data_IF_320580759137
#
_entry.id   IF_320580759137
#
_cell.length_a   1.000
_cell.length_b   1.000
_cell.length_c   1.000
_cell.angle_alpha   90.00
_cell.angle_beta   90.00
_cell.angle_gamma   90.00
#
_symmetry.space_group_name_H-M   'P 1'
#
loop_
_entity.id
_entity.type
_entity.pdbx_description
1 polymer ?
#
# COMPACT_ATOMS: atom_id res chain seq x y z
N UNK A 1 34.65 3.64 23.21
CA UNK A 1 33.37 4.77 23.23
C UNK A 1 32.38 3.69 23.26
N UNK A 2 32.20 2.26 24.05
CA UNK A 2 30.72 1.60 23.46
C UNK A 2 28.88 2.04 24.17
N UNK A 3 28.52 2.82 23.99
CA UNK A 3 27.48 3.42 24.64
C UNK A 3 26.07 3.65 23.52
N UNK A 4 26.24 2.87 22.21
CA UNK A 4 25.27 3.08 21.35
C UNK A 4 24.53 1.55 21.26
N UNK A 5 25.11 0.50 21.60
CA UNK A 5 24.57 -0.71 21.71
C UNK A 5 23.08 -1.03 22.46
N UNK A 6 23.21 -0.57 23.84
CA UNK A 6 22.09 -0.49 25.29
C UNK A 6 20.90 0.27 24.32
N UNK A 7 21.03 1.24 23.66
CA UNK A 7 20.11 2.76 23.19
C UNK A 7 19.32 1.52 22.19
N UNK A 8 20.19 1.45 21.12
CA UNK A 8 18.88 0.47 19.94
C UNK A 8 17.83 -0.85 20.46
N UNK A 9 19.09 -1.23 21.59
CA UNK A 9 18.17 -2.51 22.08
C UNK A 9 17.03 -2.24 22.98
N UNK A 10 17.35 -1.15 23.73
CA UNK A 10 15.73 -0.20 24.08
C UNK A 10 15.12 0.21 23.54
N UNK A 11 15.16 0.84 22.24
CA UNK A 11 14.55 1.20 21.81
C UNK A 11 13.26 -0.08 20.85
N UNK A 12 13.81 -1.12 20.58
CA UNK A 12 13.77 -2.13 20.08
C UNK A 12 12.49 -3.10 20.87
N UNK A 13 13.03 -2.92 22.29
CA UNK A 13 12.02 -3.48 23.38
C UNK A 13 10.65 -2.59 23.60
N UNK A 14 11.02 -1.22 23.93
CA UNK A 14 9.86 -0.46 23.97
C UNK A 14 8.87 -0.65 22.76
N UNK A 15 9.12 -0.86 20.95
CA UNK A 15 8.82 -0.71 20.12
C UNK A 15 7.91 -1.96 20.04
N UNK A 16 8.15 -3.11 20.66
CA UNK A 16 7.50 -4.58 20.78
C UNK A 16 6.67 -4.41 22.05
N UNK A 17 6.47 -4.01 23.33
CA UNK A 17 5.87 -3.75 24.09
C UNK A 17 4.86 -2.93 23.82
N UNK A 18 5.32 -1.51 23.02
CA UNK A 18 3.40 -1.03 22.05
C UNK A 18 2.76 -1.81 21.23
N UNK A 19 3.59 -2.41 20.69
CA UNK A 19 3.02 -3.38 19.42
C UNK A 19 1.94 -4.44 20.39
N UNK A 20 2.20 -5.22 20.91
CA UNK A 20 1.65 -6.22 21.94
C UNK A 20 0.46 -5.61 22.83
N UNK A 21 0.61 -4.07 23.38
CA UNK A 21 0.00 -3.23 24.04
C UNK A 21 -1.51 -2.89 22.75
N UNK A 22 -0.93 -2.51 21.60
CA UNK A 22 -1.59 -2.14 20.59
C UNK A 22 -3.01 -3.00 20.55
N UNK A 23 -2.25 -4.53 20.04
CA UNK A 23 -2.73 -5.70 19.85
C UNK A 23 -3.56 -6.03 21.12
N UNK A 24 -3.36 -6.04 22.09
CA UNK A 24 -4.46 -6.25 22.81
C UNK A 24 -5.73 -5.05 23.27
N UNK A 25 -5.41 -3.93 23.11
CA UNK A 25 -6.22 -2.68 22.71
C UNK A 25 -7.67 -3.13 21.67
N UNK A 26 -7.24 -3.65 20.38
CA UNK A 26 -7.70 -3.68 19.33
C UNK A 26 -8.25 -4.95 19.77
N UNK A 27 -8.41 -6.43 20.30
CA UNK A 27 -9.10 -7.36 20.42
C UNK A 27 -10.00 -7.14 21.67
N UNK A 28 -9.30 -6.13 22.25
CA UNK A 28 -10.38 -5.81 23.42
C UNK A 28 -11.79 -5.07 22.66
N UNK A 29 -11.21 -4.53 21.78
CA UNK A 29 -12.53 -3.55 21.35
C UNK A 29 -13.30 -4.24 20.11
N UNK A 30 -12.78 -5.13 19.49
CA UNK A 30 -13.23 -6.60 18.49
C UNK A 30 -14.11 -7.20 19.63
N UNK A 31 -13.85 -7.41 20.34
CA UNK A 31 -14.47 -8.13 21.59
C UNK A 31 -15.83 -7.56 22.55
N UNK A 32 -15.97 -6.42 22.34
CA UNK A 32 -17.10 -5.42 22.75
C UNK A 32 -17.79 -5.18 21.90
N UNK A 33 -17.21 -4.83 20.48
CA UNK A 33 -18.05 -4.54 19.56
C UNK A 33 -18.82 -6.19 19.06
N UNK A 34 -18.34 -7.29 19.09
CA UNK A 34 -19.49 -8.43 19.04
C UNK A 34 -20.14 -8.72 19.83
N UNK A 35 -19.95 -7.65 21.48
CA UNK A 35 -20.91 -8.31 22.66
C UNK A 35 -22.29 -7.34 22.31
N UNK A 36 -22.16 -6.11 21.51
CA UNK A 36 -22.33 -5.11 21.44
C UNK A 36 -23.73 -5.05 20.47
N UNK A 37 -23.57 -6.25 19.56
CA UNK A 37 -24.96 -6.76 18.98
C UNK A 37 -25.47 -8.08 19.16
N UNK A 38 -26.13 -7.48 19.75
CA UNK A 38 -27.34 -8.10 20.32
C UNK A 38 -28.30 -8.54 19.42
N UNK A 39 -28.45 -9.89 19.28
CA UNK A 39 -29.51 -10.56 18.33
C UNK A 39 -31.48 -9.77 18.34
N UNK A 40 -31.44 -9.07 19.57
CA UNK A 40 -32.78 -8.62 19.62
C UNK A 40 -32.88 -7.28 19.08
N UNK A 41 -31.91 -6.89 17.92
CA UNK A 41 -31.60 -5.58 17.23
C UNK A 41 -31.67 -5.70 15.74
N UNK A 42 -31.83 -6.94 15.39
CA UNK A 42 -32.02 -7.49 14.22
C UNK A 42 -33.17 -7.94 14.09
N UNK A 43 -33.77 -8.20 15.19
CA UNK A 43 -35.86 -9.05 15.02
C UNK A 43 -36.65 -7.74 14.79
N UNK A 44 -36.19 -6.30 15.34
CA UNK A 44 -37.09 -5.47 15.07
C UNK A 44 -36.90 -4.47 13.40
N UNK A 45 -35.95 -4.70 12.79
CA UNK A 45 -35.43 -4.34 11.50
C UNK A 45 -36.69 -5.19 10.68
N UNK A 46 -36.72 -6.52 10.92
CA UNK A 46 -37.35 -7.65 10.30
C UNK A 46 -38.66 -8.00 9.79
N UNK A 47 -39.35 -6.73 10.97
CA UNK A 47 -40.69 -6.95 11.65
C UNK A 47 -40.94 -6.01 10.30
N UNK A 48 -40.22 -4.37 10.27
CA UNK A 48 -41.17 -3.61 9.61
C UNK A 48 -40.83 -3.40 8.30
N UNK A 49 -39.73 -4.20 7.31
CA UNK A 49 -39.60 -4.96 6.41
C UNK A 49 -40.88 -5.49 5.95
N UNK A 50 -41.85 -6.53 6.70
CA UNK A 50 -42.53 -7.09 6.05
C UNK A 50 -43.89 -6.65 5.79
N UNK A 51 -44.21 -4.92 6.48
CA UNK A 51 -45.65 -4.57 6.30
C UNK A 51 -45.37 -3.91 4.68
N UNK A 52 -44.41 -4.25 4.06
CA UNK A 52 -44.73 -3.15 2.50
C UNK A 52 -44.23 -3.80 1.54
N UNK A 53 -44.54 -4.65 0.73
CA UNK A 53 -44.84 -5.15 -0.52
C UNK A 53 -45.98 -6.09 -0.98
N UNK A 54 -47.09 -5.79 -1.40
CA UNK A 54 -48.05 -6.80 -1.85
C UNK A 54 -47.71 -6.28 -3.82
N UNK A 55 -47.59 -7.81 -4.64
CA UNK A 55 -47.53 -7.24 -6.06
C UNK A 55 -46.05 -8.14 -6.41
N UNK A 56 -46.36 -9.23 -6.41
CA UNK A 56 -45.31 -10.46 -7.71
C UNK A 56 -44.28 -10.04 -8.47
N UNK A 57 -43.34 -11.25 -8.78
CA UNK A 57 -43.59 -12.58 -9.05
C UNK A 57 -42.01 -13.02 -8.79
N UNK A 58 -41.87 -14.01 -7.98
CA UNK A 58 -40.62 -15.02 -8.21
C UNK A 58 -40.21 -15.63 -9.42
N UNK A 59 -38.50 -15.10 -8.74
CA UNK A 59 -37.32 -16.09 -9.64
C UNK A 59 -36.77 -16.65 -8.67
N UNK A 60 -36.58 -18.10 -8.52
CA UNK A 60 -36.46 -18.94 -7.28
C UNK A 60 -34.47 -19.04 -7.74
N UNK A 61 -33.74 -18.22 -7.38
CA UNK A 61 -32.00 -19.16 -6.86
C UNK A 61 -31.90 -19.37 -5.84
N UNK A 62 -31.61 -20.80 -5.42
CA UNK A 62 -30.58 -21.65 -4.13
C UNK A 62 -29.61 -20.43 -3.54
N UNK A 63 -29.88 -19.95 -2.58
CA UNK A 63 -28.58 -19.86 -1.99
C UNK A 63 -28.19 -20.83 -0.90
N UNK A 64 -26.99 -22.08 -1.42
CA UNK A 64 -26.74 -23.20 -0.47
C UNK A 64 -25.47 -22.23 0.62
N UNK A 65 -26.13 -22.67 1.69
CA UNK A 65 -25.46 -22.39 2.92
C UNK A 65 -23.98 -23.14 3.17
N UNK A 66 -22.61 -22.39 3.04
CA UNK A 66 -21.82 -22.81 3.75
C UNK A 66 -21.33 -22.29 4.70
N UNK A 67 -21.56 -22.86 5.96
CA UNK A 67 -20.75 -22.05 7.09
C UNK A 67 -19.19 -23.01 6.83
N UNK A 68 -17.94 -22.03 7.56
CA UNK A 68 -16.97 -22.54 8.10
C UNK A 68 -16.23 -21.80 8.62
N UNK A 69 -15.19 -22.64 9.71
CA UNK A 69 -14.54 -21.52 11.00
C UNK A 69 -13.83 -20.83 10.96
N UNK A 70 -13.53 -19.73 11.73
CA UNK A 70 -12.58 -18.92 11.93
C UNK A 70 -11.96 -19.94 13.40
N UNK A 71 -10.46 -20.28 13.53
CA UNK A 71 -9.24 -19.77 14.26
C UNK A 71 -8.10 -20.56 13.93
N UNK A 72 -7.29 -19.74 14.46
CA UNK A 72 -5.79 -20.38 14.44
C UNK A 72 -4.74 -20.05 13.63
N UNK A 73 -3.56 -19.43 13.60
CA UNK A 73 -2.43 -19.23 14.97
C UNK A 73 -1.82 -18.02 14.74
N UNK A 74 -1.28 -17.56 16.02
CA UNK A 74 -0.25 -17.00 15.97
C UNK A 74 1.56 -17.49 16.10
N UNK A 75 2.57 -16.85 16.40
CA UNK A 75 4.05 -17.63 16.79
C UNK A 75 4.32 -18.94 16.04
N UNK A 76 5.44 -18.62 14.82
CA UNK A 76 6.39 -19.32 14.31
C UNK A 76 7.38 -18.32 13.76
N UNK A 77 9.10 -18.52 14.09
CA UNK A 77 9.86 -18.85 14.66
C UNK A 77 11.08 -18.30 14.65
N UNK A 78 12.07 -18.01 15.57
CA UNK A 78 13.09 -17.47 15.49
C UNK A 78 14.11 -19.02 15.34
N UNK A 79 15.23 -18.73 15.01
CA UNK A 79 16.43 -19.56 14.94
C UNK A 79 17.10 -20.55 13.95
N UNK A 80 17.67 -20.35 13.07
CA UNK A 80 19.13 -20.31 12.24
C UNK A 80 19.65 -19.76 11.46
N UNK A 81 20.83 -19.60 11.19
CA UNK A 81 22.27 -20.20 11.17
C UNK A 81 23.68 -19.47 11.52
N UNK A 82 24.28 -20.43 12.10
CA UNK A 82 26.01 -19.98 12.44
C UNK A 82 26.23 -21.27 12.08
N UNK A 83 27.97 -20.94 11.29
CA UNK A 83 29.16 -21.89 10.97
C UNK A 83 29.14 -22.83 10.17
N UNK A 84 30.04 -22.54 9.00
CA UNK A 84 31.09 -23.94 9.09
C UNK A 84 32.24 -22.78 8.08
N UNK A 85 33.28 -22.99 8.11
CA UNK A 85 34.44 -23.55 7.96
C UNK A 85 34.85 -23.64 6.64
N UNK A 86 35.96 -23.46 6.54
CA UNK A 86 37.45 -23.09 6.84
C UNK A 86 38.64 -23.08 5.70
N UNK A 87 39.81 -22.25 5.93
CA UNK A 87 41.42 -22.35 5.92
C UNK A 87 41.55 -23.45 4.71
N UNK A 88 42.29 -23.20 3.62
CA UNK A 88 43.32 -24.30 2.99
C UNK A 88 44.73 -23.03 2.75
N UNK A 89 45.89 -24.00 3.30
CA UNK A 89 47.18 -23.04 3.06
C UNK A 89 47.92 -23.86 2.26
N UNK A 90 48.20 -23.97 1.62
CA UNK A 90 50.06 -24.55 0.37
C UNK A 90 51.57 -23.58 0.51
N UNK A 91 52.42 -23.71 0.65
CA UNK A 91 53.43 -23.56 0.60
C UNK A 91 54.33 -24.32 -0.32
N UNK A 92 55.17 -22.99 -1.35
CA UNK A 92 56.79 -23.23 -1.63
C UNK A 92 57.35 -24.58 -2.25
N UNK A 93 57.66 -24.46 -3.18
CA UNK A 93 59.18 -24.27 -3.59
C UNK A 93 59.65 -24.02 -5.22
N UNK A 94 60.12 -23.04 -5.90
CA UNK A 94 61.54 -22.83 -6.17
C UNK A 94 61.95 -23.94 -7.16
N UNK A 95 62.66 -23.94 -8.24
CA UNK A 95 63.36 -22.81 -9.16
C UNK A 95 64.08 -23.60 -10.71
N UNK A 96 64.40 -23.12 -11.55
CA UNK A 96 65.33 -22.87 -12.50
C UNK A 96 65.18 -22.12 -14.04
N UNK A 97 66.53 -21.81 -14.37
CA UNK A 97 66.39 -20.54 -15.10
C UNK A 97 66.62 -20.73 -16.25
N UNK A 98 65.68 -19.87 -17.35
CA UNK A 98 66.31 -20.14 -18.60
C UNK A 98 65.87 -18.61 -19.25
N UNK A 99 66.86 -17.53 -19.66
CA UNK A 99 66.68 -16.41 -20.32
C UNK A 99 65.07 -15.87 -21.12
N UNK A 100 65.15 -14.43 -20.26
CA UNK A 100 63.85 -13.36 -20.91
C UNK A 100 63.83 -12.92 -21.61
N UNK A 101 63.08 -12.27 -22.92
CA UNK A 101 63.17 -11.41 -23.99
C UNK A 101 62.90 -10.43 -23.25
N UNK A 102 63.44 -9.31 -24.05
CA UNK A 102 63.10 -7.54 -23.48
C UNK A 102 61.82 -7.83 -23.12
N UNK A 103 61.36 -6.70 -21.94
CA UNK A 103 59.84 -6.47 -22.06
C UNK A 103 59.32 -5.15 -22.84
N UNK A 104 58.33 -6.35 -23.31
CA UNK A 104 57.15 -5.17 -24.44
C UNK A 104 56.99 -3.80 -23.59
N UNK A 105 57.52 -3.19 -24.61
CA UNK A 105 57.12 -1.52 -24.82
C UNK A 105 55.43 -1.68 -24.42
N UNK A 106 55.47 -0.64 -23.23
CA UNK A 106 54.04 0.04 -22.47
C UNK A 106 52.93 0.08 -23.63
N UNK A 107 51.73 -0.09 -23.59
CA UNK A 107 50.39 0.07 -24.07
C UNK A 107 50.22 1.47 -24.07
N UNK A 108 49.75 2.37 -25.77
CA UNK A 108 49.61 3.95 -25.56
C UNK A 108 48.24 4.16 -24.39
N UNK A 109 48.50 5.56 -23.88
CA UNK A 109 47.23 5.87 -23.02
C UNK A 109 45.95 5.71 -23.50
N UNK A 110 45.02 5.27 -23.02
CA UNK A 110 43.53 5.34 -23.61
C UNK A 110 43.17 6.51 -24.03
N UNK A 111 42.37 6.55 -25.49
CA UNK A 111 41.94 8.02 -25.52
C UNK A 111 41.12 8.55 -24.40
N UNK A 112 40.79 9.65 -24.32
CA UNK A 112 40.47 10.84 -23.41
C UNK A 112 39.06 10.50 -23.39
N UNK A 113 38.20 10.65 -22.42
CA UNK A 113 36.78 10.40 -22.31
C UNK A 113 36.31 11.07 -23.91
N UNK A 114 35.74 10.47 -24.68
CA UNK A 114 34.45 11.39 -25.19
C UNK A 114 33.67 11.44 -25.05
N UNK A 115 33.32 12.95 -25.23
CA UNK A 115 32.55 14.16 -24.88
C UNK A 115 30.89 13.08 -24.21
N UNK A 116 30.46 12.67 -23.06
CA UNK A 116 29.98 12.64 -22.53
C UNK A 116 28.38 13.16 -23.14
N UNK A 117 27.79 12.95 -23.98
CA UNK A 117 26.79 13.36 -24.42
C UNK A 117 25.53 13.03 -23.20
N UNK A 118 25.16 14.81 -23.06
CA UNK A 118 23.97 15.05 -22.03
C UNK A 118 23.30 13.43 -22.01
N UNK A 119 22.86 12.96 -20.89
CA UNK A 119 22.19 12.26 -21.21
C UNK A 119 20.39 13.27 -20.99
N UNK A 120 19.44 12.82 -21.75
CA UNK A 120 18.48 13.40 -21.64
C UNK A 120 17.82 13.47 -19.96
N UNK A 121 18.07 14.70 -19.65
CA UNK A 121 17.60 15.09 -18.53
C UNK A 121 16.28 14.73 -18.35
N UNK A 122 15.71 13.96 -17.90
CA UNK A 122 13.91 13.64 -17.99
C UNK A 122 13.52 14.66 -16.93
N UNK A 123 12.74 15.94 -17.91
CA UNK A 123 12.38 16.64 -17.13
C UNK A 123 11.32 16.45 -15.83
N UNK A 124 12.13 16.79 -14.70
CA UNK A 124 11.68 16.53 -13.26
C UNK A 124 10.20 16.82 -13.27
N UNK A 125 9.19 16.20 -13.27
CA UNK A 125 7.50 16.55 -13.40
C UNK A 125 7.46 17.33 -11.77
N UNK A 126 7.39 18.07 -11.80
CA UNK A 126 7.11 18.63 -10.79
C UNK A 126 5.76 18.39 -9.57
N UNK A 127 5.54 18.67 -8.62
CA UNK A 127 4.55 17.94 -7.66
C UNK A 127 3.83 18.63 -8.09
N UNK A 128 2.35 18.54 -8.62
CA UNK A 128 1.30 18.89 -8.93
C UNK A 128 0.88 20.39 -7.60
N UNK A 129 0.47 21.60 -8.51
CA UNK A 129 0.02 22.61 -7.56
C UNK A 129 -1.35 22.46 -7.42
N UNK A 130 -1.97 22.13 -6.38
CA UNK A 130 -3.44 22.04 -6.14
C UNK A 130 -3.78 23.02 -5.59
N UNK A 131 -5.06 23.56 -5.46
CA UNK A 131 -5.59 24.91 -5.12
C UNK A 131 -5.91 23.75 -3.56
N UNK A 132 -6.20 24.86 -2.43
CA UNK A 132 -6.66 25.02 -1.34
C UNK A 132 -7.79 24.29 -1.17
N UNK A 133 -8.68 24.88 -2.39
CA UNK A 133 -10.22 24.82 -2.12
C UNK A 133 -10.24 24.47 -3.69
N UNK A 134 -11.37 23.80 -3.95
CA UNK A 134 -11.91 23.11 -5.09
C UNK A 134 -13.13 23.78 -5.40
N UNK A 135 -13.45 23.60 -6.92
CA UNK A 135 -14.89 23.74 -7.23
C UNK A 135 -15.63 22.91 -6.63
N UNK A 136 -16.90 23.36 -5.86
CA UNK A 136 -18.69 23.35 -4.98
C UNK A 136 -18.64 21.84 -5.39
N UNK A 137 -18.76 20.55 -4.61
CA UNK A 137 -19.00 19.75 -5.06
C UNK A 137 -18.10 18.41 -5.46
N UNK A 138 -16.84 18.86 -5.34
CA UNK A 138 -15.32 18.26 -6.20
C UNK A 138 -15.14 17.42 -4.76
N UNK A 139 -14.19 16.68 -5.26
CA UNK A 139 -13.55 15.50 -4.13
C UNK A 139 -11.97 15.96 -4.13
N UNK A 140 -11.49 16.03 -3.10
CA UNK A 140 -10.15 16.26 -3.57
C UNK A 140 -9.47 14.79 -2.83
N UNK A 141 -8.67 14.59 -4.22
CA UNK A 141 -7.37 13.02 -4.27
C UNK A 141 -6.27 13.23 -3.88
N UNK A 142 -5.57 12.96 -3.23
CA UNK A 142 -4.39 12.71 -2.39
C UNK A 142 -3.92 11.10 -2.80
N UNK A 143 -2.43 11.56 -3.18
CA UNK A 143 -1.70 10.80 -2.52
C UNK A 143 -0.87 10.14 -0.93
N UNK A 144 -1.55 9.15 -0.24
CA UNK A 144 -0.76 9.20 0.57
C UNK A 144 0.10 8.32 0.77
N UNK A 145 1.28 8.40 1.41
CA UNK A 145 2.66 7.59 2.16
C UNK A 145 2.70 7.27 3.27
N UNK A 146 2.79 5.18 3.40
CA UNK A 146 3.39 5.09 4.84
C UNK A 146 4.88 4.21 4.44
N UNK A 147 5.73 5.04 5.53
CA UNK A 147 7.12 4.41 5.52
C UNK A 147 7.36 3.11 5.38
N UNK A 148 7.66 2.84 4.53
CA UNK A 148 7.68 0.90 4.35
C UNK A 148 9.13 0.55 4.76
N UNK A 149 9.99 1.26 5.40
CA UNK A 149 11.23 0.82 5.66
C UNK A 149 11.74 -0.49 6.56
N UNK A 150 12.41 -1.25 6.09
CA UNK A 150 13.14 -1.64 4.69
C UNK A 150 12.47 -1.86 3.19
N UNK A 151 11.72 -1.98 3.39
CA UNK A 151 10.89 -1.96 2.19
C UNK A 151 10.18 -0.52 1.66
N UNK A 152 9.69 -0.77 0.37
CA UNK A 152 9.33 0.72 -0.70
C UNK A 152 8.22 0.85 0.40
N UNK A 153 7.84 2.61 0.07
CA UNK A 153 6.87 2.72 0.93
C UNK A 153 5.12 2.40 0.69
N UNK A 154 4.14 2.38 1.20
CA UNK A 154 3.30 2.03 0.62
C UNK A 154 1.93 2.84 0.51
N UNK A 155 1.55 3.07 -0.80
CA UNK A 155 0.65 4.31 -1.27
C UNK A 155 -0.58 3.54 -1.55
N UNK A 156 -1.52 4.61 -0.98
CA UNK A 156 -2.67 4.88 -1.25
C UNK A 156 -3.14 5.96 -1.46
N UNK A 157 -4.43 5.77 -2.96
CA UNK A 157 -5.44 7.10 -2.59
C UNK A 157 -6.00 7.51 -1.39
N UNK A 158 -5.77 8.43 -1.47
CA UNK A 158 -6.88 9.32 -0.05
C UNK A 158 -7.77 10.28 -1.30
N UNK A 159 -9.22 9.81 -0.87
CA UNK A 159 -10.17 10.67 -0.78
C UNK A 159 -10.91 10.92 0.09
N UNK A 160 -11.03 12.92 0.31
CA UNK A 160 -11.52 13.38 1.73
C UNK A 160 -13.08 13.24 1.58
N UNK A 161 -13.48 13.64 2.47
CA UNK A 161 -14.85 13.95 2.68
C UNK A 161 -14.80 15.06 2.72
N UNK A 162 -15.82 15.56 2.32
CA UNK A 162 -16.50 16.86 2.36
C UNK A 162 -16.35 17.58 4.14
N UNK A 163 -16.58 16.86 4.57
CA UNK A 163 -16.68 17.93 5.87
C UNK A 163 -15.74 17.62 7.06
N UNK A 164 -14.89 16.59 6.91
CA UNK A 164 -13.95 16.42 7.57
C UNK A 164 -12.51 15.96 6.47
N UNK A 165 -11.29 17.28 6.56
CA UNK A 165 -10.37 16.70 5.89
C UNK A 165 -9.22 14.67 6.23
N UNK A 166 -9.39 14.47 7.69
CA UNK A 166 -8.76 13.55 8.02
C UNK A 166 -9.95 12.13 8.04
N UNK A 167 -10.85 12.55 7.74
CA UNK A 167 -12.04 11.08 7.29
C UNK A 167 -12.39 11.23 5.76
N UNK A 168 -12.02 9.90 5.30
CA UNK A 168 -12.34 9.82 3.91
C UNK A 168 -12.26 8.15 3.73
N UNK A 169 -11.97 8.00 2.13
CA UNK A 169 -11.70 7.01 1.79
C UNK A 169 -10.44 6.00 1.28
N UNK A 170 -9.83 5.14 2.15
CA UNK A 170 -8.13 5.04 1.36
C UNK A 170 -8.65 3.95 0.21
N UNK A 171 -7.95 4.07 -0.65
CA UNK A 171 -7.56 2.78 -1.97
C UNK A 171 -6.51 2.36 -1.90
N UNK A 172 -5.93 1.26 -1.81
CA UNK A 172 -4.83 0.68 -1.57
C UNK A 172 -5.16 -0.55 -2.18
N UNK A 173 -3.69 -1.28 -2.69
CA UNK A 173 -3.63 -2.81 -2.93
C UNK A 173 -3.20 -3.24 -1.32
N UNK A 174 -3.23 -4.47 -1.09
CA UNK A 174 -3.09 -4.86 0.09
C UNK A 174 -3.01 -5.99 0.20
N UNK A 175 -2.19 -7.10 0.97
CA UNK A 175 -1.57 -8.15 1.20
C UNK A 175 -0.08 -8.77 1.06
N UNK A 176 0.14 -9.85 0.49
CA UNK A 176 1.54 -10.15 0.76
C UNK A 176 2.31 -10.53 -0.80
N UNK A 177 3.58 -11.13 -0.66
CA UNK A 177 4.22 -12.03 -1.84
C UNK A 177 3.46 -13.59 -2.34
N UNK A 178 3.08 -13.96 -0.80
CA UNK A 178 2.82 -15.73 -0.53
C UNK A 178 1.53 -15.66 -1.22
N UNK A 179 0.39 -14.79 -0.36
CA UNK A 179 -1.02 -14.58 -0.51
C UNK A 179 -1.51 -13.96 -2.01
N UNK A 180 -0.85 -12.84 -2.33
CA UNK A 180 -1.18 -11.77 -3.30
C UNK A 180 -1.44 -10.70 -3.04
N UNK A 181 -2.10 -9.49 -3.55
CA UNK A 181 -2.56 -8.79 -3.24
C UNK A 181 -4.02 -8.68 -3.94
N UNK A 182 -4.91 -7.42 -3.11
CA UNK A 182 -5.88 -6.94 -3.70
C UNK A 182 -6.21 -5.91 -3.53
N UNK A 183 -7.07 -5.17 -4.12
CA UNK A 183 -7.43 -3.87 -3.91
C UNK A 183 -8.52 -3.93 -2.59
N UNK A 184 -8.20 -3.08 -1.90
CA UNK A 184 -9.28 -2.95 -0.52
C UNK A 184 -9.12 -1.13 -0.41
N UNK A 185 -10.67 -1.08 0.01
CA UNK A 185 -11.19 0.65 0.41
C UNK A 185 -11.52 0.65 1.58
N UNK A 186 -10.46 1.75 2.66
CA UNK A 186 -11.47 1.77 3.72
C UNK A 186 -12.16 2.55 3.71
N UNK A 187 -13.74 2.16 4.01
CA UNK A 187 -14.85 3.47 4.00
C UNK A 187 -14.34 4.36 5.52
N UNK A 188 -15.09 5.24 5.57
CA UNK A 188 -14.76 6.32 6.51
C UNK A 188 -13.48 6.08 7.43
N UNK A 189 -12.63 5.96 6.85
CA UNK A 189 -11.46 6.13 7.64
C UNK A 189 -10.95 6.94 8.15
N UNK A 190 -10.73 7.03 9.57
CA UNK A 190 -10.38 8.32 10.18
C UNK A 190 -8.13 8.16 10.41
N UNK A 191 -7.62 9.34 9.75
CA UNK A 191 -6.31 9.01 9.89
C UNK A 191 -5.59 9.13 11.16
N UNK A 192 -6.72 10.48 12.03
CA UNK A 192 -6.07 9.91 13.82
C UNK A 192 -5.98 9.34 14.88
N UNK A 193 -7.56 8.32 14.34
CA UNK A 193 -7.35 7.07 14.92
C UNK A 193 -6.88 6.00 14.62
N UNK A 194 -5.89 5.76 13.81
CA UNK A 194 -4.97 5.25 13.17
C UNK A 194 -3.64 4.92 13.72
N UNK A 195 -3.10 4.37 14.60
CA UNK A 195 -1.75 4.41 14.72
C UNK A 195 -0.77 4.19 13.94
N UNK A 196 -0.89 4.33 12.53
CA UNK A 196 -0.55 4.09 11.30
C UNK A 196 -0.92 5.33 10.73
N UNK A 197 0.17 6.16 10.77
CA UNK A 197 -0.20 8.04 10.54
C UNK A 197 0.49 7.69 9.30
N UNK A 198 -0.12 8.42 7.99
CA UNK A 198 0.79 8.27 6.05
C UNK A 198 1.98 9.60 6.85
N UNK A 199 3.29 9.36 6.68
CA UNK A 199 4.56 9.33 6.48
C UNK A 199 4.65 11.40 5.36
N UNK A 200 3.15 10.67 4.56
CA UNK A 200 2.96 12.29 4.01
C UNK A 200 2.16 12.43 2.96
N UNK A 201 1.39 13.23 2.75
CA UNK A 201 0.31 13.37 2.00
C UNK A 201 0.38 14.98 0.86
N UNK A 202 0.11 14.36 -0.35
CA UNK A 202 0.23 14.82 -1.75
C UNK A 202 -0.75 15.47 -2.27
N UNK A 203 -1.45 16.12 -2.20
CA UNK A 203 -2.87 16.53 -3.18
C UNK A 203 -2.29 16.01 -4.36
N UNK A 204 -3.02 15.61 -4.91
CA UNK A 204 -2.72 15.25 -6.87
C UNK A 204 -3.67 16.28 -7.46
N UNK A 205 -5.37 15.86 -7.46
CA UNK A 205 -6.13 17.04 -7.91
C UNK A 205 -7.46 17.03 -7.40
N UNK A 206 -8.31 18.25 -7.76
CA UNK A 206 -9.65 18.21 -7.45
C UNK A 206 -10.34 17.58 -8.72
N UNK A 207 -11.01 16.02 -8.26
CA UNK A 207 -11.87 15.31 -8.92
C UNK A 207 -13.67 15.89 -8.81
N UNK A 208 -14.28 16.29 -10.03
CA UNK A 208 -15.63 16.70 -10.33
C UNK A 208 -16.49 15.59 -9.04
N UNK A 209 -17.34 15.80 -8.44
CA UNK A 209 -18.56 15.54 -7.88
C UNK A 209 -19.15 14.23 -8.40
N UNK A 210 -19.45 14.24 -9.20
CA UNK A 210 -20.15 13.14 -10.75
C UNK A 210 -19.13 11.66 -10.58
N UNK A 211 -18.49 11.78 -10.21
CA UNK A 211 -17.30 10.69 -9.86
C UNK A 211 -17.34 9.48 -8.93
N UNK A 212 -17.83 10.35 -7.79
CA UNK A 212 -18.17 10.24 -6.28
C UNK A 212 -19.62 10.17 -5.74
N UNK A 213 -19.88 9.02 -4.90
CA UNK A 213 -21.01 8.68 -4.04
C UNK A 213 -20.41 8.94 -2.51
N UNK A 214 -20.67 9.86 -2.28
CA UNK A 214 -20.01 9.96 -0.41
C UNK A 214 -20.30 9.66 0.24
N UNK A 215 -21.44 9.56 0.37
CA UNK A 215 -23.24 8.84 0.99
C UNK A 215 -22.74 6.97 1.26
N UNK A 216 -22.67 6.74 -0.05
CA UNK A 216 -22.00 5.41 0.02
C UNK A 216 -20.74 5.02 -0.04
N UNK A 217 -19.68 6.06 -0.13
CA UNK A 217 -18.38 5.89 -0.14
C UNK A 217 -18.07 5.96 1.82
N UNK A 218 -18.62 6.62 2.30
CA UNK A 218 -18.28 6.72 3.77
C UNK A 218 -19.56 5.87 4.41
N UNK A 219 -19.69 4.84 3.90
CA UNK A 219 -20.73 3.87 4.42
C UNK A 219 -21.64 4.62 5.58
N UNK A 220 -22.50 5.85 5.15
CA UNK A 220 -23.07 6.17 6.35
C UNK A 220 -21.93 6.69 7.58
N UNK A 221 -20.66 6.92 7.37
CA UNK A 221 -20.07 7.38 8.44
C UNK A 221 -19.55 5.98 9.31
N UNK A 222 -20.06 5.00 9.14
CA UNK A 222 -19.44 3.40 9.80
C UNK A 222 -17.93 2.92 8.96
N UNK A 223 -17.22 3.57 9.67
CA UNK A 223 -15.56 2.39 9.51
C UNK A 223 -15.91 0.38 8.80
N UNK A 224 -15.69 0.55 7.89
CA UNK A 224 -15.57 -0.97 6.98
C UNK A 224 -14.58 -0.74 5.96
N UNK A 225 -13.83 -2.05 6.28
CA UNK A 225 -12.91 -2.75 5.12
C UNK A 225 -14.04 -3.07 3.81
N UNK A 226 -13.61 -2.53 2.57
CA UNK A 226 -14.78 -3.17 1.88
C UNK A 226 -13.82 -3.57 0.34
N UNK A 227 -14.51 -4.48 -0.69
CA UNK A 227 -13.83 -4.74 -2.02
C UNK A 227 -14.54 -4.39 -2.65
N UNK A 228 -15.26 -4.34 -2.72
CA UNK A 228 -16.90 -3.74 -3.95
C UNK A 228 -16.61 -2.30 -4.21
N UNK A 229 -16.27 -2.04 -5.80
CA UNK A 229 -16.40 -0.58 -5.42
C UNK A 229 -17.72 0.39 -5.29
N UNK A 230 -18.25 0.94 -5.36
CA UNK A 230 -19.26 1.87 -4.95
C UNK A 230 -19.65 3.10 -6.00
N UNK A 231 -18.34 3.98 -6.36
CA UNK A 231 -18.59 4.65 -7.00
C UNK A 231 -18.08 4.68 -8.40
N UNK A 232 -18.00 5.88 -9.67
CA UNK A 232 -17.22 5.50 -10.67
C UNK A 232 -15.71 5.84 -10.40
N UNK A 233 -15.39 7.02 -9.62
CA UNK A 233 -13.70 6.64 -9.29
C UNK A 233 -13.19 5.31 -9.22
N UNK A 234 -14.21 4.74 -8.15
CA UNK A 234 -13.58 3.35 -7.48
C UNK A 234 -13.53 2.00 -8.54
N UNK A 235 -14.68 2.04 -9.38
CA UNK A 235 -14.60 1.54 -10.41
C UNK A 235 -13.93 1.57 -11.38
N UNK A 236 -13.35 2.81 -11.96
CA UNK A 236 -12.32 3.08 -12.90
C UNK A 236 -10.85 2.28 -12.31
N UNK A 237 -10.43 2.69 -11.31
CA UNK A 237 -9.49 2.35 -10.62
C UNK A 237 -9.50 0.86 -10.26
N UNK A 238 -10.49 -0.09 -9.66
CA UNK A 238 -10.56 -1.15 -10.09
C UNK A 238 -10.35 -1.94 -11.21
N UNK A 239 -10.65 -1.39 -12.83
CA UNK A 239 -10.17 -1.83 -13.78
C UNK A 239 -8.59 -2.69 -13.91
N UNK A 240 -7.76 -1.87 -12.97
CA UNK A 240 -6.66 -2.61 -12.83
C UNK A 240 -6.07 -3.47 -11.34
N UNK A 241 -6.05 -4.72 -12.23
CA UNK A 241 -5.41 -6.08 -10.84
C UNK A 241 -4.78 -5.34 -10.30
N UNK A 242 -4.96 -5.95 -9.05
CA UNK A 242 -4.26 -5.76 -7.93
C UNK A 242 -2.89 -6.57 -8.31
N UNK A 243 -1.10 -6.05 -8.24
CA UNK A 243 -0.29 -7.14 -7.86
C UNK A 243 -0.28 -8.51 -7.65
N UNK A 244 -0.08 -9.42 -8.90
CA UNK A 244 -0.36 -11.09 -8.75
C UNK A 244 1.14 -11.46 -7.36
N UNK A 245 1.03 -12.61 -7.33
CA UNK A 245 1.64 -13.28 -6.45
C UNK A 245 2.96 -13.85 -7.30
N UNK A 246 4.12 -12.53 -7.19
CA UNK A 246 5.39 -12.85 -7.73
C UNK A 246 6.68 -12.69 -6.87
N UNK A 247 7.43 -13.35 -6.65
CA UNK A 247 8.68 -13.06 -6.03
C UNK A 247 9.13 -12.02 -6.27
N UNK A 248 9.30 -11.35 -7.60
CA UNK A 248 9.69 -9.75 -8.08
C UNK A 248 9.28 -9.25 -6.98
N UNK A 249 9.70 -8.31 -6.14
CA UNK A 249 9.30 -6.94 -5.73
C UNK A 249 8.16 -6.32 -6.56
N UNK A 250 7.37 -6.53 -6.53
CA UNK A 250 5.82 -6.37 -7.07
C UNK A 250 5.24 -4.98 -6.06
N UNK A 251 5.70 -3.64 -6.00
CA UNK A 251 5.26 -2.59 -5.42
C UNK A 251 3.62 -2.04 -5.19
N UNK A 252 3.65 -2.15 -3.96
CA UNK A 252 1.46 -1.18 -4.03
C UNK A 252 1.83 0.14 -5.01
N UNK A 253 2.76 0.54 -4.77
CA UNK A 253 3.07 2.27 -5.87
C UNK A 253 2.82 1.84 -7.26
N UNK A 254 2.76 0.24 -7.84
CA UNK A 254 2.66 0.41 -8.88
C UNK A 254 1.08 0.20 -9.65
N UNK A 255 0.33 -0.66 -8.76
CA UNK A 255 -1.36 -0.40 -8.77
C UNK A 255 -1.54 1.26 -9.02
N UNK A 256 -0.73 1.94 -8.29
CA UNK A 256 -1.34 3.19 -8.17
C UNK A 256 -0.70 3.90 -9.63
N UNK A 257 0.37 3.59 -9.97
CA UNK A 257 0.80 4.11 -11.54
C UNK A 257 -0.41 3.97 -12.25
N UNK A 258 -0.37 2.65 -12.38
CA UNK A 258 -1.35 1.88 -13.66
C UNK A 258 -2.72 2.83 -13.38
N UNK A 259 -3.25 2.51 -12.19
CA UNK A 259 -4.75 2.72 -12.20
C UNK A 259 -4.87 4.64 -12.09
N UNK A 260 -3.73 5.16 -12.02
CA UNK A 260 -3.33 6.43 -12.57
C UNK A 260 -3.83 6.86 -14.00
N UNK A 261 -2.93 5.95 -14.66
CA UNK A 261 -3.24 6.10 -16.41
C UNK A 261 -4.69 5.58 -16.40
N UNK A 262 -5.07 4.13 -16.19
CA UNK A 262 -6.76 3.91 -16.40
C UNK A 262 -7.93 5.20 -16.02
N UNK A 263 -7.84 5.71 -15.02
CA UNK A 263 -8.74 6.89 -14.32
C UNK A 263 -8.36 8.41 -15.68
N UNK A 264 -7.30 8.37 -16.19
CA UNK A 264 -6.81 9.28 -17.72
C UNK A 264 -7.77 8.86 -18.66
N UNK A 265 -7.42 7.44 -18.67
CA UNK A 265 -8.25 6.65 -20.08
C UNK A 265 -9.66 6.61 -19.95
N UNK A 266 -10.32 7.19 -18.60
CA UNK A 266 -11.79 7.46 -17.90
C UNK A 266 -12.06 8.40 -18.19
N UNK A 267 -10.95 10.03 -18.20
CA UNK A 267 -11.52 11.42 -18.04
C UNK A 267 -11.68 11.77 -16.76
N UNK A 268 -11.14 10.83 -15.65
CA UNK A 268 -11.53 10.92 -14.67
C UNK A 268 -10.22 12.03 -13.40
N UNK A 269 -8.98 11.71 -14.28
CA UNK A 269 -7.44 11.59 -13.81
C UNK A 269 -6.92 13.16 -15.45
N UNK A 270 -6.49 13.92 -14.78
CA UNK A 270 -5.71 14.83 -15.39
C UNK A 270 -4.57 14.08 -16.18
N UNK A 271 -3.84 14.19 -17.48
CA UNK A 271 -2.70 13.58 -18.01
C UNK A 271 -1.42 13.88 -16.69
N UNK A 272 -0.96 15.53 -16.86
CA UNK A 272 -0.08 15.55 -15.44
C UNK A 272 -0.26 14.55 -14.12
N UNK A 273 -1.48 14.55 -13.65
CA UNK A 273 -1.50 13.83 -12.70
C UNK A 273 -0.80 12.39 -12.63
N UNK A 274 -1.61 11.56 -13.94
CA UNK A 274 -0.66 10.04 -14.31
C UNK A 274 0.71 10.59 -14.49
N UNK A 275 1.58 11.35 -15.23
CA UNK A 275 2.76 11.67 -15.54
C UNK A 275 3.77 11.93 -13.96
N UNK A 276 2.90 12.95 -13.13
CA UNK A 276 4.05 12.90 -11.96
C UNK A 276 3.73 11.64 -11.29
N UNK A 277 2.83 10.92 -10.58
CA UNK A 277 2.93 9.36 -10.64
C UNK A 277 3.86 8.51 -11.21
N UNK A 278 3.80 8.50 -11.96
CA UNK A 278 4.76 7.89 -12.70
C UNK A 278 6.76 8.39 -12.31
N UNK A 279 6.58 9.81 -12.26
CA UNK A 279 7.70 10.34 -12.55
C UNK A 279 8.09 9.95 -10.49
N UNK A 280 7.42 9.58 -9.57
CA UNK A 280 7.70 10.41 -8.09
C UNK A 280 7.82 8.00 -7.86
N UNK A 281 8.01 7.19 -8.74
CA UNK A 281 7.48 5.50 -8.62
C UNK A 281 8.91 4.86 -7.66
N UNK A 282 8.85 4.27 -7.09
CA UNK A 282 9.99 3.74 -6.40
C UNK A 282 10.24 2.95 -6.89
#
# INVERSE_FOLDING_TARGET
MPANKTARLRAARQGSIMMIHKIRTDLARLTNNIKASSPDNERAAFQDLSRSRLTAPQTKQSYKSLSWPFHLFACHRLKRIASHLSTMTVGRSKAEASSAPPPPTPPPPPPGPLGSTPTPSVPSIKRPIVAPTGPGGSFLVELITYNGAPFKDHWAYWVRSQSDPDIGVQLHATGDVRNGFSLEFKRSHDLRDTGNIPSSRIPLQWVDGRYFDEKAMLNNGIHKLDTVPVCMFEASASKVDAPGKTLNSISTTTWIVESADQLVKDGIFNVETAAYLRSVEQ
#
